data_IF_619278904037
#
_entry.id   IF_619278904037
#
_cell.length_a   1.000
_cell.length_b   1.000
_cell.length_c   1.000
_cell.angle_alpha   90.00
_cell.angle_beta   90.00
_cell.angle_gamma   90.00
#
_symmetry.space_group_name_H-M   'P 1'
#
loop_
_entity.id
_entity.type
_entity.pdbx_description
1 polymer ?
#
# COMPACT_ATOMS: atom_id res chain seq x y z
N UNK A 1 -30.93 44.48 -2.62
CA UNK A 1 -29.50 43.49 -2.74
C UNK A 1 -29.66 42.34 -1.89
N UNK A 2 -30.34 41.86 -1.64
CA UNK A 2 -30.91 40.61 -0.69
C UNK A 2 -31.33 39.49 -1.91
N UNK A 3 -31.61 39.78 -2.70
CA UNK A 3 -32.13 38.93 -3.89
C UNK A 3 -30.77 38.12 -4.97
N UNK A 4 -30.00 39.28 -5.10
CA UNK A 4 -28.60 38.70 -5.54
C UNK A 4 -27.78 37.99 -4.39
N UNK A 5 -27.56 38.11 -3.21
CA UNK A 5 -27.19 37.19 -2.01
C UNK A 5 -27.53 35.32 -2.07
N UNK A 6 -28.79 35.78 -2.34
CA UNK A 6 -29.62 34.42 -2.30
C UNK A 6 -29.54 33.70 -3.48
N UNK A 7 -29.14 34.41 -4.42
CA UNK A 7 -28.59 34.11 -6.10
C UNK A 7 -27.44 33.74 -5.93
N UNK A 8 -26.23 33.73 -5.36
CA UNK A 8 -25.35 33.78 -4.98
C UNK A 8 -24.96 32.62 -4.18
N UNK A 9 -25.39 32.59 -2.95
CA UNK A 9 -25.87 30.86 -2.10
C UNK A 9 -25.94 29.79 -3.18
N UNK A 10 -27.08 30.22 -3.81
CA UNK A 10 -27.72 28.92 -4.49
C UNK A 10 -26.95 28.53 -6.14
N UNK A 11 -26.37 29.52 -6.40
CA UNK A 11 -25.06 29.07 -7.48
C UNK A 11 -24.00 28.54 -6.81
N UNK A 12 -23.18 28.68 -5.54
CA UNK A 12 -22.50 27.97 -4.84
C UNK A 12 -22.41 26.81 -4.96
N UNK A 13 -23.45 26.60 -4.31
CA UNK A 13 -24.04 25.19 -3.91
C UNK A 13 -24.40 24.00 -5.24
N UNK A 14 -24.96 24.53 -5.91
CA UNK A 14 -24.71 23.91 -7.03
C UNK A 14 -23.69 23.74 -7.57
N UNK A 15 -22.47 24.39 -7.71
CA UNK A 15 -21.13 24.43 -8.09
C UNK A 15 -20.11 23.58 -6.79
N UNK A 16 -20.35 23.66 -6.21
CA UNK A 16 -20.04 22.69 -5.06
C UNK A 16 -20.52 20.99 -5.33
N UNK A 17 -21.55 20.98 -5.68
CA UNK A 17 -22.52 19.74 -6.47
C UNK A 17 -21.73 19.40 -7.51
N UNK A 18 -21.29 20.06 -7.91
CA UNK A 18 -21.07 19.77 -9.61
C UNK A 18 -19.48 19.26 -9.40
N UNK A 19 -18.78 19.89 -8.51
CA UNK A 19 -17.33 19.47 -7.95
C UNK A 19 -17.19 18.32 -7.33
N UNK A 20 -18.28 18.02 -6.71
CA UNK A 20 -18.16 16.92 -6.00
C UNK A 20 -18.62 15.64 -6.42
N UNK A 21 -19.53 15.93 -7.26
CA UNK A 21 -19.83 14.72 -8.78
C UNK A 21 -18.61 14.75 -9.66
N UNK A 22 -18.04 15.63 -9.96
CA UNK A 22 -16.40 15.41 -10.85
C UNK A 22 -15.39 14.86 -10.13
N UNK A 23 -15.74 15.05 -8.98
CA UNK A 23 -14.13 14.19 -7.85
C UNK A 23 -14.63 12.86 -7.98
N UNK A 24 -15.87 12.63 -7.41
CA UNK A 24 -16.70 11.19 -7.36
C UNK A 24 -16.40 10.48 -8.75
N UNK A 25 -16.08 11.38 -9.69
CA UNK A 25 -16.22 10.74 -11.04
C UNK A 25 -14.45 10.10 -11.21
N UNK A 26 -13.63 10.93 -10.63
CA UNK A 26 -12.11 11.24 -11.27
C UNK A 26 -11.51 9.89 -10.32
N UNK A 27 -11.86 9.69 -8.93
CA UNK A 27 -11.97 9.10 -7.88
C UNK A 27 -11.97 7.42 -8.96
N UNK A 28 -13.64 7.38 -8.80
CA UNK A 28 -14.07 6.34 -9.91
C UNK A 28 -13.36 5.98 -10.57
N UNK A 29 -12.94 6.88 -11.78
CA UNK A 29 -11.84 6.85 -12.61
C UNK A 29 -10.40 6.15 -12.73
N UNK A 30 -9.84 6.74 -11.55
CA UNK A 30 -8.60 6.18 -10.67
C UNK A 30 -9.08 4.57 -10.24
N UNK A 31 -10.15 4.44 -9.46
CA UNK A 31 -10.38 3.49 -9.06
C UNK A 31 -10.95 2.34 -10.26
N UNK A 32 -11.75 2.59 -11.29
CA UNK A 32 -12.11 1.96 -12.50
C UNK A 32 -11.02 1.23 -13.68
N UNK A 33 -10.11 2.31 -13.54
CA UNK A 33 -8.23 1.53 -14.58
C UNK A 33 -7.15 0.79 -13.61
N UNK A 34 -8.34 0.63 -12.53
CA UNK A 34 -7.74 -0.46 -11.51
C UNK A 34 -8.50 -1.75 -11.52
N UNK A 35 -9.53 -1.66 -11.85
CA UNK A 35 -11.20 -2.49 -11.32
C UNK A 35 -11.48 -3.51 -12.41
N UNK A 36 -10.94 -3.25 -13.52
CA UNK A 36 -11.11 -4.44 -14.27
C UNK A 36 -10.63 -6.29 -13.64
N UNK A 37 -11.67 -6.61 -13.18
CA UNK A 37 -12.13 -7.59 -12.88
C UNK A 37 -11.82 -8.64 -11.55
N UNK A 38 -11.76 -7.94 -10.23
CA UNK A 38 -11.76 -8.48 -9.28
C UNK A 38 -12.69 -8.07 -8.38
N UNK A 39 -13.23 -9.10 -8.03
CA UNK A 39 -14.15 -8.43 -6.81
C UNK A 39 -13.69 -8.60 -5.48
N UNK A 40 -13.03 -7.22 -5.66
CA UNK A 40 -12.60 -6.80 -4.35
C UNK A 40 -12.88 -7.10 -3.12
N UNK A 41 -12.90 -7.90 -2.21
CA UNK A 41 -13.75 -8.12 -1.07
C UNK A 41 -13.43 -6.97 0.27
N UNK A 42 -13.49 -5.87 0.34
CA UNK A 42 -12.93 -4.95 0.84
C UNK A 42 -12.69 -5.09 2.29
N UNK A 43 -13.36 -6.02 3.11
CA UNK A 43 -13.38 -6.06 4.26
C UNK A 43 -12.31 -7.08 4.09
N UNK A 44 -12.15 -8.08 3.49
CA UNK A 44 -10.90 -9.04 3.66
C UNK A 44 -9.39 -8.46 3.30
N UNK A 45 -9.76 -7.48 2.37
CA UNK A 45 -8.66 -6.80 2.08
C UNK A 45 -8.03 -5.98 3.21
N UNK A 46 -8.68 -5.44 3.72
CA UNK A 46 -8.91 -4.43 5.08
C UNK A 46 -7.98 -5.15 6.44
N UNK A 47 -8.56 -6.24 6.29
CA UNK A 47 -7.88 -7.41 7.58
C UNK A 47 -6.91 -7.43 7.26
N UNK A 48 -6.28 -7.86 6.00
CA UNK A 48 -5.19 -8.39 5.70
C UNK A 48 -4.20 -7.24 5.94
N UNK A 49 -4.21 -6.17 5.24
CA UNK A 49 -3.25 -5.12 5.24
C UNK A 49 -3.12 -4.68 6.59
N UNK A 50 -4.11 -4.52 7.29
CA UNK A 50 -4.17 -4.03 8.88
C UNK A 50 -2.86 -4.60 9.79
N UNK A 51 -2.44 -5.62 8.91
CA UNK A 51 -1.37 -6.41 10.35
C UNK A 51 0.38 -5.28 9.64
N UNK A 52 0.29 -4.91 8.77
CA UNK A 52 1.27 -4.00 7.89
C UNK A 52 0.86 -2.46 7.53
N UNK A 53 -0.09 -1.98 7.42
CA UNK A 53 -0.31 -0.76 7.40
C UNK A 53 0.74 0.28 8.17
N UNK A 54 0.31 -0.12 9.13
CA UNK A 54 1.06 0.90 10.61
C UNK A 54 2.29 1.08 10.31
N UNK A 55 3.28 0.18 8.99
CA UNK A 55 4.90 0.34 9.14
C UNK A 55 5.10 0.72 7.93
N UNK A 56 4.05 1.83 7.28
CA UNK A 56 4.43 2.37 6.21
C UNK A 56 4.75 3.82 6.53
N UNK A 57 5.89 4.23 5.34
CA UNK A 57 6.85 5.62 5.66
C UNK A 57 7.88 5.46 6.74
N UNK A 58 8.55 6.38 7.11
CA UNK A 58 9.39 6.29 8.01
C UNK A 58 9.74 5.72 9.13
N UNK A 59 10.46 4.84 9.41
CA UNK A 59 10.51 3.25 10.68
C UNK A 59 11.40 3.70 11.15
N UNK A 60 11.30 3.15 12.55
CA UNK A 60 12.78 2.80 13.43
C UNK A 60 13.12 1.48 13.09
N UNK A 61 14.43 1.13 13.12
CA UNK A 61 15.05 -0.07 12.76
C UNK A 61 14.44 -1.12 13.56
N UNK A 62 14.27 -1.03 14.64
CA UNK A 62 13.31 -1.90 15.78
C UNK A 62 12.01 -1.95 15.32
N UNK A 63 11.00 -0.90 14.50
CA UNK A 63 10.09 -1.26 13.96
C UNK A 63 10.02 -2.04 13.24
N UNK A 64 11.22 -2.08 12.24
CA UNK A 64 11.20 -2.62 10.71
C UNK A 64 11.82 -4.02 10.56
N UNK A 65 12.50 -4.15 11.57
CA UNK A 65 12.66 -5.87 12.03
C UNK A 65 11.61 -6.66 12.84
N UNK A 66 10.32 -5.89 13.64
CA UNK A 66 9.41 -6.38 13.75
C UNK A 66 8.47 -6.61 12.59
N UNK A 67 8.06 -5.57 11.53
CA UNK A 67 7.86 -5.84 10.85
C UNK A 67 8.35 -6.94 9.93
N UNK A 68 9.50 -7.06 9.59
CA UNK A 68 9.91 -8.86 8.80
C UNK A 68 10.26 -10.19 9.86
N UNK A 69 10.50 -9.82 11.02
CA UNK A 69 8.95 -10.87 11.99
C UNK A 69 7.44 -11.40 11.92
N UNK A 70 6.41 -9.82 11.58
CA UNK A 70 5.70 -10.54 10.96
C UNK A 70 5.17 -10.68 9.58
N UNK A 71 6.26 -10.35 8.62
CA UNK A 71 5.71 -10.83 7.39
C UNK A 71 6.42 -12.53 7.74
N UNK A 72 7.40 -12.57 8.28
CA UNK A 72 7.76 -14.18 7.99
C UNK A 72 6.70 -14.68 8.88
N UNK A 73 5.93 -14.49 9.88
CA UNK A 73 5.00 -15.40 10.38
C UNK A 73 3.95 -15.30 9.22
N UNK A 74 3.37 -14.18 8.75
CA UNK A 74 2.35 -14.22 7.80
C UNK A 74 2.64 -15.59 7.04
N UNK A 75 3.40 -15.11 6.10
CA UNK A 75 4.42 -16.16 4.93
C UNK A 75 4.68 -17.60 5.41
N UNK A 76 4.37 -17.55 6.58
CA UNK A 76 4.71 -19.48 7.05
C UNK A 76 3.59 -19.71 7.48
N UNK A 77 2.39 -19.18 8.02
CA UNK A 77 0.99 -19.26 7.86
C UNK A 77 0.18 -20.09 6.57
N UNK A 78 0.87 -18.83 5.73
CA UNK A 78 -0.18 -19.26 3.99
C UNK A 78 1.27 -20.10 3.26
N UNK A 79 2.05 -20.77 3.80
CA UNK A 79 3.02 -21.41 2.73
C UNK A 79 2.31 -22.33 1.25
N UNK A 80 1.28 -22.63 1.62
CA UNK A 80 0.55 -23.22 1.26
C UNK A 80 -0.14 -22.46 -0.53
N UNK A 81 -0.68 -21.30 -0.31
CA UNK A 81 -1.49 -20.05 -0.98
C UNK A 81 -0.06 -18.83 -1.48
N UNK A 82 0.28 -19.10 -2.96
CA UNK A 82 1.26 -18.14 -3.31
C UNK A 82 0.72 -16.84 -3.10
N UNK A 83 -0.90 -16.71 -3.79
CA UNK A 83 -1.54 -15.33 -3.39
C UNK A 83 -1.29 -14.71 -2.19
N UNK A 84 -0.87 -14.99 -1.34
CA UNK A 84 -1.03 -14.44 0.26
C UNK A 84 0.36 -14.35 0.63
N UNK A 85 1.54 -14.59 -0.02
CA UNK A 85 2.59 -14.05 0.14
C UNK A 85 3.31 -13.11 -0.22
N UNK A 86 3.91 -12.58 1.23
CA UNK A 86 4.29 -11.04 0.93
C UNK A 86 5.98 -10.84 0.70
N UNK A 87 6.47 -10.62 -0.55
CA UNK A 87 8.10 -10.06 -0.56
C UNK A 87 8.40 -8.87 -0.07
N UNK A 88 9.66 -9.37 0.59
CA UNK A 88 10.28 -8.09 1.24
C UNK A 88 11.90 -7.82 0.65
N UNK A 89 12.37 -6.89 0.38
CA UNK A 89 13.54 -6.05 0.18
C UNK A 89 13.89 -5.16 0.71
N UNK A 90 15.48 -5.03 0.70
CA UNK A 90 16.22 -3.46 1.57
C UNK A 90 17.31 -2.58 0.28
N UNK A 91 16.96 -2.11 0.11
CA UNK A 91 17.65 -1.05 -0.68
C UNK A 91 16.39 -0.68 -2.08
N UNK A 92 17.34 0.19 -2.95
CA UNK A 92 16.49 0.44 -4.37
C UNK A 92 15.96 -0.46 -5.27
N UNK A 93 14.41 -0.50 -5.55
CA UNK A 93 14.09 -1.32 -6.63
C UNK A 93 14.35 -0.90 -7.80
N UNK A 94 15.13 -1.51 -8.52
CA UNK A 94 14.83 -1.40 -10.20
C UNK A 94 13.34 -1.34 -10.49
N UNK A 95 13.26 0.30 -10.81
CA UNK A 95 11.64 0.38 -11.45
C UNK A 95 11.57 -1.03 -11.68
N UNK A 96 10.28 -1.96 -11.36
CA UNK A 96 9.79 -3.05 -12.43
C UNK A 96 9.84 -4.22 -11.96
N UNK A 97 9.43 -4.40 -10.37
CA UNK A 97 8.91 -6.41 -10.01
C UNK A 97 7.24 -6.06 -10.21
N UNK A 98 6.54 -6.38 -10.85
CA UNK A 98 5.77 -6.34 -11.86
C UNK A 98 4.82 -6.91 -10.22
N UNK A 99 3.86 -5.67 -10.18
CA UNK A 99 2.32 -6.31 -9.47
C UNK A 99 1.55 -7.53 -9.62
N UNK A 100 1.99 -8.33 -10.92
CA UNK A 100 1.50 -9.42 -11.53
C UNK A 100 1.80 -10.23 -11.01
N UNK A 101 2.79 -10.75 -9.84
CA UNK A 101 3.20 -12.30 -9.89
C UNK A 101 2.33 -12.74 -8.58
N UNK A 102 0.93 -13.10 -8.76
CA UNK A 102 0.09 -14.06 -8.07
C UNK A 102 0.81 -15.58 -8.44
N UNK A 103 1.26 -15.95 -9.06
CA UNK A 103 2.08 -17.05 -9.68
C UNK A 103 3.34 -17.38 -9.81
N UNK A 104 4.36 -17.04 -9.35
CA UNK A 104 5.51 -16.99 -8.90
C UNK A 104 6.04 -17.22 -7.54
N UNK A 105 6.50 -18.40 -6.84
CA UNK A 105 7.03 -18.31 -5.64
C UNK A 105 8.07 -17.48 -5.27
N UNK A 106 8.01 -16.08 -4.26
CA UNK A 106 8.77 -14.76 -3.64
C UNK A 106 10.16 -15.71 -2.78
N UNK A 107 10.82 -15.61 -3.20
CA UNK A 107 11.69 -16.36 -2.23
C UNK A 107 11.80 -15.80 -1.22
N UNK A 108 11.49 -16.85 -0.15
CA UNK A 108 11.20 -16.46 1.95
C UNK A 108 12.65 -16.22 2.49
N UNK A 109 13.44 -16.62 1.70
CA UNK A 109 15.41 -16.89 2.39
C UNK A 109 15.45 -14.79 2.33
N UNK A 110 14.66 -14.15 1.52
CA UNK A 110 15.38 -12.65 1.92
C UNK A 110 14.59 -12.30 3.35
N UNK A 111 13.83 -12.56 3.62
CA UNK A 111 13.40 -12.12 5.01
C UNK A 111 14.45 -11.85 6.07
N UNK A 112 15.15 -13.15 6.55
CA UNK A 112 15.62 -13.12 7.53
C UNK A 112 16.93 -12.50 6.86
N UNK A 113 17.56 -12.35 5.60
CA UNK A 113 18.64 -11.56 5.13
C UNK A 113 18.69 -10.05 5.23
N UNK A 114 17.36 -9.26 5.14
CA UNK A 114 16.90 -8.44 5.33
C UNK A 114 16.86 -7.58 6.77
N UNK A 115 16.33 -8.84 7.82
CA UNK A 115 15.80 -8.35 9.11
C UNK A 115 17.53 -8.19 9.42
N UNK A 116 18.58 -8.96 9.03
CA UNK A 116 19.68 -8.41 9.70
C UNK A 116 20.37 -7.90 9.43
N UNK A 117 20.50 -7.04 8.02
CA UNK A 117 20.68 -5.69 7.53
C UNK A 117 19.98 -5.23 7.95
N UNK A 118 18.69 -4.66 8.21
CA UNK A 118 18.33 -4.09 9.35
C UNK A 118 19.18 -3.57 10.73
N UNK A 119 19.62 -1.70 10.64
CA UNK A 119 20.17 -1.84 12.28
C UNK A 119 19.18 -0.87 13.15
N UNK A 120 19.23 -1.16 14.23
CA UNK A 120 18.02 -0.40 15.27
C UNK A 120 18.13 0.81 15.65
N UNK A 121 19.50 1.50 15.87
CA UNK A 121 19.82 2.91 15.82
C UNK A 121 19.35 3.11 14.71
N UNK A 122 18.55 2.94 13.23
CA UNK A 122 18.88 3.68 12.08
C UNK A 122 17.04 3.65 11.77
N UNK A 123 16.79 4.95 11.04
CA UNK A 123 15.88 5.22 10.47
C UNK A 123 15.65 4.38 8.93
N UNK A 124 14.60 3.94 8.61
CA UNK A 124 14.63 3.41 7.01
C UNK A 124 12.47 4.13 6.76
N UNK A 125 13.03 3.92 5.38
CA UNK A 125 11.79 4.33 5.04
C UNK A 125 11.17 3.05 4.52
N UNK A 126 9.97 2.79 4.65
CA UNK A 126 8.89 1.31 4.17
C UNK A 126 7.75 1.41 3.11
N UNK A 127 7.76 1.00 1.58
CA UNK A 127 6.76 0.88 0.80
C UNK A 127 6.33 -0.29 1.14
N UNK A 128 4.95 -0.54 0.99
CA UNK A 128 4.13 -1.32 0.46
C UNK A 128 3.75 -1.11 -0.86
N UNK A 129 3.34 -2.26 -1.21
CA UNK A 129 2.97 -1.94 -2.55
C UNK A 129 1.73 -3.31 -2.92
N UNK A 130 0.48 -2.82 -2.89
CA UNK A 130 -0.87 -4.03 -3.10
C UNK A 130 -0.60 -4.95 -4.74
N UNK A 131 -0.84 -6.01 -4.70
CA UNK A 131 -1.52 -6.84 -5.50
C UNK A 131 -2.62 -6.02 -6.14
N UNK A 132 -3.04 -6.75 -7.80
CA UNK A 132 -4.11 -6.91 -8.06
C UNK A 132 -5.67 -7.00 -7.15
N UNK A 133 -5.36 -7.57 -6.31
CA UNK A 133 -6.71 -8.06 -5.52
C UNK A 133 -6.29 -7.16 -4.15
N UNK A 134 -5.77 -6.12 -4.27
CA UNK A 134 -5.66 -5.32 -2.97
C UNK A 134 -4.65 -5.39 -1.78
N UNK A 135 -4.65 -6.95 -1.37
CA UNK A 135 -3.57 -7.12 -0.50
C UNK A 135 -2.30 -7.33 -0.76
N UNK A 136 -1.54 -6.49 0.00
CA UNK A 136 0.36 -6.15 0.12
C UNK A 136 0.73 -7.72 -0.21
N UNK A 137 1.53 -7.08 -1.31
CA UNK A 137 2.29 -8.23 -1.97
C UNK A 137 3.94 -8.06 -1.71
N UNK A 138 4.04 -6.79 -1.70
CA UNK A 138 5.69 -6.65 -1.48
C UNK A 138 6.08 -5.17 -0.82
N UNK A 139 6.81 -5.39 -0.16
CA UNK A 139 7.29 -4.90 1.18
C UNK A 139 8.87 -4.04 1.03
N UNK A 140 9.14 -2.96 0.76
CA UNK A 140 10.07 -2.32 0.30
C UNK A 140 11.00 -1.43 1.10
N UNK A 141 12.43 -1.80 1.71
CA UNK A 141 12.91 -0.77 2.73
C UNK A 141 14.07 -0.27 2.15
N UNK A 142 14.37 1.46 2.39
CA UNK A 142 15.41 2.06 2.45
C UNK A 142 15.76 2.85 3.18
N UNK A 143 17.16 3.24 3.36
CA UNK A 143 17.85 3.61 4.43
C UNK A 143 16.95 5.39 4.68
N UNK A 144 16.32 5.74 5.32
CA UNK A 144 15.55 7.01 5.45
C UNK A 144 16.02 8.67 4.71
N UNK A 145 17.54 8.51 5.32
CA UNK A 145 18.27 9.07 4.20
C UNK A 145 18.42 9.57 2.83
N UNK A 146 18.80 8.13 2.44
CA UNK A 146 18.49 7.63 0.90
C UNK A 146 17.71 8.96 -0.35
N UNK A 147 18.43 10.27 0.07
CA UNK A 147 17.57 10.78 -1.05
C UNK A 147 18.51 11.13 -2.34
N UNK A 148 18.33 10.26 -3.46
CA UNK A 148 19.05 10.48 -4.81
C UNK A 148 17.97 10.19 -5.64
#
# INVERSE_FOLDING_TARGET
MENASKALIIAGAILLSILIIGLGMFIYQKAAGAMEGININSQEVQSYNSAFINYEGTQTGSAVRALCDAVRSHNNANQNDTSLQIGIKFGDIGKGQDVDKLDQTIDYTSVTSVRNAIKVGKMYSVTLTPAKSGKIATIVITDANSNT
#
